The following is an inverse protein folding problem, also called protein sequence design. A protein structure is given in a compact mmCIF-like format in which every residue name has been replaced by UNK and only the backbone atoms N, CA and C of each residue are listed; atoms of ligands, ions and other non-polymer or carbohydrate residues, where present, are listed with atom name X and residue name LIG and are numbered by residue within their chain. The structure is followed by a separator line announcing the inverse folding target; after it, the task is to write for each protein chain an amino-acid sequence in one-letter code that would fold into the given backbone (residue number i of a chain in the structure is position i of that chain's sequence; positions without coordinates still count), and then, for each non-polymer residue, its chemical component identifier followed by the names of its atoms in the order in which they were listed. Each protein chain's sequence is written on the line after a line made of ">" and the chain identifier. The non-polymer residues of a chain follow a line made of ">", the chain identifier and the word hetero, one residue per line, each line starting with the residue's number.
data_IF_296414103186
#
_entry.id   IF_296414103186
#
_cell.length_a   1.000
_cell.length_b   1.000
_cell.length_c   1.000
_cell.angle_alpha   90.00
_cell.angle_beta   90.00
_cell.angle_gamma   90.00
#
_symmetry.space_group_name_H-M   'P 1'
#
loop_
_entity.id
_entity.type
_entity.pdbx_description
1 polymer ?
#
# COMPACT_ATOMS: atom_id res chain seq x y z
N UNK A 1 -6.63 -18.29 -30.55
CA UNK A 1 -5.46 -17.71 -29.26
C UNK A 1 -6.65 -16.67 -28.75
N UNK A 2 -6.77 -16.97 -27.70
CA UNK A 2 -7.39 -15.81 -27.02
C UNK A 2 -6.26 -15.33 -25.67
N UNK A 3 -5.48 -14.52 -25.54
CA UNK A 3 -4.56 -13.78 -24.35
C UNK A 3 -5.31 -12.90 -23.82
N UNK A 4 -5.66 -13.52 -22.58
CA UNK A 4 -6.25 -13.05 -21.13
C UNK A 4 -5.05 -11.74 -20.87
N UNK A 5 -5.00 -10.32 -21.27
CA UNK A 5 -4.08 -9.72 -20.63
C UNK A 5 -4.66 -9.66 -19.37
N UNK A 6 -4.37 -10.48 -17.98
CA UNK A 6 -4.50 -9.70 -16.75
C UNK A 6 -3.44 -8.67 -16.23
N UNK A 7 -4.06 -7.12 -16.26
CA UNK A 7 -3.36 -6.03 -15.54
C UNK A 7 -3.21 -6.71 -14.17
N UNK A 8 -1.85 -7.31 -13.71
CA UNK A 8 -1.66 -7.04 -12.07
C UNK A 8 -1.37 -5.27 -11.76
N UNK A 9 -2.01 -5.26 -10.64
CA UNK A 9 -1.99 -4.20 -10.02
C UNK A 9 -0.76 -3.72 -9.88
N UNK A 10 0.09 -2.68 -9.87
CA UNK A 10 1.91 -2.49 -10.14
C UNK A 10 1.87 -2.11 -8.80
N UNK A 11 2.91 -3.47 -7.94
CA UNK A 11 3.45 -3.68 -6.39
C UNK A 11 4.19 -2.24 -6.70
N UNK A 12 4.59 -1.89 -5.45
CA UNK A 12 5.87 -0.65 -5.30
C UNK A 12 6.60 -1.35 -4.30
N UNK A 13 7.67 -1.89 -4.88
CA UNK A 13 8.87 -2.03 -3.97
C UNK A 13 9.14 -1.18 -3.54
N UNK A 14 9.13 -0.82 -1.77
CA UNK A 14 9.57 -0.41 -0.38
C UNK A 14 10.90 -0.93 0.36
N UNK A 15 11.81 -0.16 0.18
CA UNK A 15 12.92 -0.90 1.28
C UNK A 15 13.05 -1.28 2.66
N UNK A 16 12.06 -1.43 3.24
CA UNK A 16 11.70 -1.90 4.13
C UNK A 16 10.94 -3.44 4.02
N UNK A 17 11.80 -4.38 3.84
CA UNK A 17 11.44 -5.83 2.68
C UNK A 17 10.10 -6.55 3.59
N UNK A 18 9.66 -6.14 4.88
CA UNK A 18 8.73 -7.10 5.71
C UNK A 18 7.32 -7.07 5.31
N UNK A 19 6.92 -5.80 4.64
CA UNK A 19 5.60 -5.20 4.31
C UNK A 19 5.12 -4.95 2.76
N UNK A 20 4.39 -5.35 2.34
CA UNK A 20 3.96 -5.07 0.71
C UNK A 20 2.60 -4.39 1.45
N UNK A 21 2.20 -2.88 0.57
CA UNK A 21 1.20 -2.19 0.57
C UNK A 21 0.59 -2.15 -0.88
N UNK A 22 -0.91 -1.89 -0.96
CA UNK A 22 -1.55 -2.05 -1.99
C UNK A 22 -2.29 -0.59 -1.93
N UNK A 23 -2.71 0.30 -3.08
CA UNK A 23 -3.59 1.58 -3.27
C UNK A 23 -3.84 1.31 -4.50
N UNK A 24 -5.21 1.94 -4.63
CA UNK A 24 -5.73 2.45 -5.65
C UNK A 24 -4.47 3.71 -6.44
N UNK A 25 -3.72 3.51 -7.71
CA UNK A 25 -2.82 4.55 -8.08
C UNK A 25 -1.85 4.88 -7.49
N UNK A 26 -1.11 3.64 -6.54
CA UNK A 26 -0.37 3.45 -5.70
C UNK A 26 0.83 4.24 -6.36
N UNK A 27 1.87 5.11 -6.29
CA UNK A 27 2.92 5.45 -6.44
C UNK A 27 4.44 4.17 -5.95
N UNK A 28 4.32 5.22 -4.46
CA UNK A 28 5.04 4.63 -3.42
C UNK A 28 4.41 3.82 -2.15
N UNK A 29 4.95 3.36 -1.32
CA UNK A 29 4.19 3.47 0.50
C UNK A 29 5.36 2.58 0.82
N UNK A 30 5.34 3.15 1.95
CA UNK A 30 6.73 2.77 3.56
C UNK A 30 5.61 2.10 4.62
N UNK A 31 5.96 1.13 5.22
CA UNK A 31 5.33 0.31 6.69
C UNK A 31 6.58 0.20 7.40
N UNK A 32 6.84 0.49 8.62
CA UNK A 32 7.70 -0.38 9.35
C UNK A 32 7.21 -0.62 10.79
N UNK A 33 5.47 -1.23 10.51
CA UNK A 33 4.82 -1.78 11.75
C UNK A 33 4.69 -0.83 12.73
N UNK A 34 4.43 0.29 12.68
CA UNK A 34 4.35 1.52 13.49
C UNK A 34 2.36 1.46 13.70
N UNK A 35 2.22 3.21 14.20
CA UNK A 35 0.98 3.02 14.03
C UNK A 35 0.63 4.39 12.82
N UNK A 36 1.35 4.25 11.83
CA UNK A 36 0.95 5.20 10.62
C UNK A 36 2.49 4.70 9.89
N UNK A 37 1.80 4.94 8.13
CA UNK A 37 2.21 3.63 6.98
C UNK A 37 2.40 5.60 5.81
N UNK A 38 3.54 5.41 5.39
CA UNK A 38 3.78 6.63 4.04
C UNK A 38 3.13 5.93 2.83
N UNK A 39 2.41 6.72 2.26
CA UNK A 39 1.26 6.67 1.20
C UNK A 39 1.71 7.99 0.00
N UNK A 40 2.31 7.44 -1.12
CA UNK A 40 2.17 8.69 -2.11
C UNK A 40 1.28 7.90 -3.29
N UNK A 41 0.53 8.50 -3.55
CA UNK A 41 -0.74 8.31 -5.01
C UNK A 41 0.12 9.00 -6.08
N UNK A 42 0.13 8.40 -7.23
CA UNK A 42 0.41 9.04 -8.86
C UNK A 42 -0.83 10.30 -8.72
N UNK A 43 -1.46 10.34 -8.71
CA UNK A 43 -2.05 11.40 -8.82
C UNK A 43 -2.08 12.80 -7.80
N UNK A 44 -1.05 12.64 -6.80
CA UNK A 44 -0.47 13.69 -5.60
C UNK A 44 0.67 13.96 -6.36
N UNK A 45 1.36 15.07 -5.85
CA UNK A 45 2.80 15.79 -6.08
C UNK A 45 3.79 15.30 -5.27
N UNK A 46 2.98 15.00 -3.81
CA UNK A 46 3.85 14.78 -2.37
C UNK A 46 2.87 13.32 -1.97
N UNK A 47 3.67 12.36 -0.81
CA UNK A 47 2.97 11.06 -0.21
C UNK A 47 2.59 11.79 1.00
N UNK A 48 2.27 10.85 1.67
CA UNK A 48 2.06 11.75 3.43
C UNK A 48 1.79 10.18 3.83
N UNK A 49 1.90 10.58 5.74
CA UNK A 49 2.06 9.85 6.37
C UNK A 49 0.49 9.86 7.16
N UNK A 50 -0.19 8.42 6.98
CA UNK A 50 -1.35 8.08 7.75
C UNK A 50 -1.60 6.77 8.61
N UNK A 51 -2.22 7.41 9.24
CA UNK A 51 -2.89 6.42 10.62
C UNK A 51 -3.70 4.83 9.82
N UNK A 52 -3.08 3.86 10.47
CA UNK A 52 -3.45 2.88 10.02
C UNK A 52 -3.84 2.12 11.78
N UNK A 53 -4.77 1.14 10.95
CA UNK A 53 -5.58 0.33 12.15
C UNK A 53 -4.96 -1.24 11.80
N UNK A 54 -4.81 -1.85 12.64
CA UNK A 54 -4.58 -3.07 13.16
C UNK A 54 -5.60 -4.23 12.56
N UNK A 55 -5.87 -5.38 12.00
CA UNK A 55 -6.63 -6.17 11.41
C UNK A 55 -6.58 -7.47 12.11
N UNK A 56 -7.53 -8.23 12.40
CA UNK A 56 -7.17 -9.43 13.06
C UNK A 56 -6.44 -10.48 12.64
N UNK A 57 -6.47 -10.67 10.94
CA UNK A 57 -5.76 -11.30 10.07
C UNK A 57 -4.04 -11.07 9.75
N UNK A 58 -3.60 -9.77 10.90
CA UNK A 58 -2.25 -9.65 10.71
C UNK A 58 -1.75 -8.04 9.41
N UNK A 59 -2.66 -7.79 8.86
CA UNK A 59 -2.74 -6.73 7.68
C UNK A 59 -2.84 -5.58 8.71
N UNK A 60 -2.95 -4.14 8.08
CA UNK A 60 -2.84 -2.87 8.34
C UNK A 60 -3.52 -1.89 7.41
N UNK A 61 -4.62 -1.41 7.53
CA UNK A 61 -5.32 -1.06 6.81
C UNK A 61 -4.83 0.65 7.23
N UNK A 62 -5.88 1.27 6.01
CA UNK A 62 -6.19 2.79 6.48
C UNK A 62 -6.34 3.80 5.16
N UNK A 63 -6.92 4.91 5.30
CA UNK A 63 -7.21 5.84 4.48
C UNK A 63 -6.55 7.22 4.23
N UNK A 64 -6.08 7.42 2.74
CA UNK A 64 -5.28 8.83 2.56
C UNK A 64 -6.18 9.55 2.99
N UNK A 65 -5.53 11.50 2.72
CA UNK A 65 -6.74 12.34 2.70
C UNK A 65 -7.68 12.14 1.60
N UNK A 66 -7.68 11.99 0.49
CA UNK A 66 -8.61 11.84 -0.27
C UNK A 66 -9.16 10.51 -0.50
N UNK A 67 -9.55 9.89 0.98
CA UNK A 67 -10.34 8.83 0.99
C UNK A 67 -9.84 7.57 -0.27
N UNK A 68 -9.14 7.35 -0.52
CA UNK A 68 -8.39 6.29 -0.92
C UNK A 68 -8.30 5.21 -0.10
N UNK A 69 -8.67 4.27 0.38
CA UNK A 69 -8.20 2.97 1.10
C UNK A 69 -6.73 2.56 0.48
N UNK A 70 -5.86 2.13 1.66
CA UNK A 70 -4.29 1.41 1.21
C UNK A 70 -4.91 0.00 2.66
N UNK A 71 -3.74 -1.13 1.91
CA UNK A 71 -3.40 -1.65 2.58
C UNK A 71 -2.36 -2.24 2.61
N UNK A 72 -1.47 -2.63 4.29
CA UNK A 72 -0.28 -3.26 3.94
C UNK A 72 -0.25 -4.61 4.46
N UNK A 73 0.38 -5.36 4.05
CA UNK A 73 0.26 -7.01 4.42
C UNK A 73 1.86 -6.93 4.98
N UNK A 74 2.14 -8.23 5.56
CA UNK A 74 3.60 -8.63 5.84
C UNK A 74 4.17 -9.55 4.83
N UNK A 75 5.05 -9.49 4.62
CA UNK A 75 5.47 -10.16 3.13
C UNK A 75 5.89 -11.26 3.43
N UNK A 76 4.93 -12.26 2.72
CA UNK A 76 5.18 -13.71 2.68
C UNK A 76 6.67 -13.83 3.09
N UNK A 77 6.44 -15.08 3.98
CA UNK A 77 8.65 -15.19 4.16
C UNK A 77 8.56 -16.18 2.92
#
# INVERSE_FOLDING_TARGET
>A
MLAFLTTAPAMAENIDQQWVCEAKGLKTARYNGGSRAYVHLKSFRKGGDYAVTKNSDGSVSGKTANNTPFVCRPKAR
#
